data_IF_908665238228
#
_entry.id   IF_908665238228
#
_cell.length_a   1.000
_cell.length_b   1.000
_cell.length_c   1.000
_cell.angle_alpha   90.00
_cell.angle_beta   90.00
_cell.angle_gamma   90.00
#
_symmetry.space_group_name_H-M   'P 1'
#
loop_
_entity.id
_entity.type
_entity.pdbx_description
1 polymer ?
#
# COMPACT_ATOMS: atom_id res chain seq x y z
N UNK A 1 -6.22 36.35 19.00
CA UNK A 1 -6.19 35.14 18.12
C UNK A 1 -7.15 34.36 17.43
N UNK A 2 -7.88 35.21 16.41
CA UNK A 2 -8.90 34.98 15.83
C UNK A 2 -8.82 33.28 15.03
N UNK A 3 -9.42 32.26 15.53
CA UNK A 3 -9.85 31.16 15.17
C UNK A 3 -10.42 30.90 13.47
N UNK A 4 -9.95 31.19 12.92
CA UNK A 4 -10.21 30.89 11.27
C UNK A 4 -10.67 29.82 10.59
N UNK A 5 -11.30 29.10 11.57
CA UNK A 5 -12.10 27.47 11.73
C UNK A 5 -12.62 28.16 9.92
N UNK A 6 -12.12 27.62 8.98
CA UNK A 6 -12.42 27.33 7.37
C UNK A 6 -13.64 26.59 7.88
N UNK A 7 -14.65 27.03 7.71
CA UNK A 7 -16.46 26.64 7.16
C UNK A 7 -16.50 25.85 5.82
N UNK A 8 -15.37 26.02 5.06
CA UNK A 8 -15.88 25.47 3.27
C UNK A 8 -16.35 23.59 3.53
N UNK A 9 -17.28 23.25 3.86
CA UNK A 9 -17.34 21.92 3.88
C UNK A 9 -16.66 21.09 2.67
N UNK A 10 -16.13 21.46 1.56
CA UNK A 10 -15.04 20.75 1.16
C UNK A 10 -14.05 20.41 1.49
N UNK A 11 -13.65 21.27 3.02
CA UNK A 11 -12.07 20.81 3.24
C UNK A 11 -12.10 19.84 4.08
N UNK A 12 -13.81 19.65 4.91
CA UNK A 12 -13.75 18.96 6.23
C UNK A 12 -14.16 17.25 5.10
N UNK A 13 -14.79 17.28 4.46
CA UNK A 13 -14.76 15.83 3.36
C UNK A 13 -13.84 15.32 2.57
N UNK A 14 -12.65 16.37 2.45
CA UNK A 14 -11.67 16.24 1.62
C UNK A 14 -10.65 15.26 2.82
N UNK A 15 -10.64 16.09 4.35
CA UNK A 15 -9.97 15.82 5.24
C UNK A 15 -10.56 13.85 5.71
N UNK A 16 -11.71 13.57 5.77
CA UNK A 16 -12.31 12.66 6.04
C UNK A 16 -12.00 11.29 4.72
N UNK A 17 -12.02 11.99 3.59
CA UNK A 17 -11.71 11.36 2.49
C UNK A 17 -10.41 10.96 2.45
N UNK A 18 -9.16 11.63 2.62
CA UNK A 18 -7.86 11.34 3.16
C UNK A 18 -7.72 10.35 4.56
N UNK A 19 -8.42 10.42 5.14
CA UNK A 19 -8.57 9.40 7.02
C UNK A 19 -8.71 8.16 6.16
N UNK A 20 -9.96 7.90 5.26
CA UNK A 20 -10.08 6.53 4.74
C UNK A 20 -9.08 6.14 3.35
N UNK A 21 -8.46 6.96 3.00
CA UNK A 21 -7.86 6.55 1.84
C UNK A 21 -6.16 5.94 2.78
N UNK A 22 -6.18 6.68 4.05
CA UNK A 22 -5.33 6.09 4.92
C UNK A 22 -5.40 4.94 5.43
N UNK A 23 -6.15 4.62 5.75
CA UNK A 23 -6.87 3.39 6.87
C UNK A 23 -6.89 2.45 5.63
N UNK A 24 -7.64 2.48 4.56
CA UNK A 24 -7.70 1.56 3.50
C UNK A 24 -5.77 0.90 3.11
N UNK A 25 -5.13 1.93 2.83
CA UNK A 25 -3.18 1.84 2.82
C UNK A 25 -3.10 0.85 3.56
N UNK A 26 -3.42 1.17 4.93
CA UNK A 26 -2.72 -0.15 5.80
C UNK A 26 -3.35 -1.05 5.96
N UNK A 27 -4.82 -1.45 5.43
CA UNK A 27 -4.99 -2.51 5.32
C UNK A 27 -4.37 -3.30 4.27
N UNK A 28 -4.79 -2.85 3.40
CA UNK A 28 -3.81 -3.25 2.16
C UNK A 28 -2.57 -3.82 2.58
N UNK A 29 -2.24 -2.94 3.21
CA UNK A 29 -0.47 -3.35 3.87
C UNK A 29 -0.38 -4.92 4.56
N UNK A 30 -1.32 -4.84 5.64
CA UNK A 30 -1.39 -5.97 6.09
C UNK A 30 -1.90 -7.06 5.66
N UNK A 31 -2.88 -7.06 4.61
CA UNK A 31 -3.33 -8.28 3.75
C UNK A 31 -2.34 -8.79 2.77
N UNK A 32 -1.32 -7.96 2.37
CA UNK A 32 -0.22 -7.81 1.71
C UNK A 32 1.16 -8.71 2.47
N UNK A 33 1.38 -8.42 3.88
CA UNK A 33 2.16 -9.22 4.42
C UNK A 33 1.64 -10.29 5.03
N UNK A 34 0.39 -10.51 5.27
CA UNK A 34 -0.33 -11.63 5.55
C UNK A 34 -0.44 -12.65 4.65
N UNK A 35 -0.18 -12.25 2.71
CA UNK A 35 -0.19 -13.30 2.47
C UNK A 35 1.33 -13.73 2.10
N UNK A 36 2.13 -12.94 1.89
CA UNK A 36 3.57 -13.20 1.71
C UNK A 36 3.77 -14.30 3.29
N UNK A 37 3.78 -14.24 4.06
CA UNK A 37 2.89 -15.38 5.52
C UNK A 37 2.33 -16.10 5.46
N UNK A 38 1.01 -16.49 4.57
CA UNK A 38 0.91 -17.54 3.79
C UNK A 38 1.63 -18.04 2.67
N UNK A 39 2.32 -17.73 1.98
CA UNK A 39 3.31 -17.96 0.57
C UNK A 39 4.87 -18.57 1.69
N UNK A 40 5.04 -18.32 2.75
CA UNK A 40 6.30 -18.50 3.49
C UNK A 40 5.79 -20.26 3.85
N UNK A 41 4.89 -20.70 4.15
CA UNK A 41 4.08 -21.52 4.55
C UNK A 41 3.90 -22.54 3.63
N UNK A 42 4.30 -22.15 2.30
CA UNK A 42 3.83 -22.98 1.43
C UNK A 42 2.88 -23.49 0.83
N UNK A 43 1.65 -22.71 0.58
CA UNK A 43 0.21 -22.98 0.58
C UNK A 43 0.30 -22.54 -0.84
N UNK A 44 1.61 -21.75 -1.20
CA UNK A 44 0.86 -21.32 -3.15
C UNK A 44 2.32 -21.91 -4.16
N UNK A 45 2.31 -23.28 -3.47
CA UNK A 45 3.07 -24.64 -4.38
C UNK A 45 2.74 -24.62 -5.46
N UNK A 46 1.85 -24.13 -6.62
CA UNK A 46 1.08 -24.01 -7.34
C UNK A 46 1.29 -22.65 -8.16
N UNK A 47 1.44 -21.76 -7.46
CA UNK A 47 1.75 -20.52 -8.35
C UNK A 47 3.31 -20.66 -8.40
N UNK A 48 4.19 -21.62 -8.11
CA UNK A 48 5.48 -22.36 -7.97
C UNK A 48 6.07 -23.13 -9.27
N UNK A 49 5.05 -23.66 -9.53
CA UNK A 49 5.25 -24.80 -11.14
C UNK A 49 4.60 -23.55 -12.06
N UNK A 50 3.56 -22.58 -12.32
CA UNK A 50 3.52 -21.84 -13.18
C UNK A 50 4.85 -20.62 -13.66
N UNK A 51 5.12 -20.35 -12.56
CA UNK A 51 6.35 -19.26 -12.78
C UNK A 51 7.91 -20.02 -13.33
N UNK A 52 7.84 -21.35 -13.08
CA UNK A 52 8.51 -21.86 -13.72
C UNK A 52 8.74 -22.45 -15.43
N UNK A 53 7.13 -22.56 -15.76
CA UNK A 53 6.74 -23.09 -16.78
C UNK A 53 7.09 -21.73 -17.82
N UNK A 54 6.75 -19.93 -17.08
CA UNK A 54 6.73 -19.14 -18.19
C UNK A 54 7.98 -18.47 -18.07
N UNK A 55 8.87 -18.89 -17.54
CA UNK A 55 10.62 -18.28 -17.76
C UNK A 55 11.38 -19.62 -18.29
N UNK A 56 11.18 -20.21 -18.35
CA UNK A 56 11.57 -21.55 -19.34
C UNK A 56 13.29 -21.73 -18.70
N UNK A 57 14.32 -22.41 -19.24
CA UNK A 57 15.99 -22.72 -18.99
C UNK A 57 16.39 -21.00 -17.67
N UNK A 58 15.70 -20.02 -18.52
CA UNK A 58 16.66 -18.65 -18.37
C UNK A 58 16.71 -18.34 -16.63
N UNK A 59 16.00 -19.05 -16.09
CA UNK A 59 15.61 -18.63 -14.80
C UNK A 59 16.67 -18.85 -14.33
N UNK A 60 17.25 -17.57 -13.41
CA UNK A 60 18.74 -17.56 -12.51
C UNK A 60 18.10 -18.39 -11.47
N UNK A 61 19.13 -19.51 -10.48
CA UNK A 61 18.79 -20.11 -9.52
C UNK A 61 18.13 -19.47 -8.47
N UNK A 62 17.15 -19.05 -8.36
CA UNK A 62 16.29 -18.27 -7.44
C UNK A 62 15.00 -18.79 -6.60
N UNK A 63 15.04 -18.73 -5.42
CA UNK A 63 14.18 -19.45 -5.10
C UNK A 63 12.55 -19.24 -5.57
N UNK A 64 11.31 -19.71 -6.21
CA UNK A 64 10.55 -19.24 -6.26
C UNK A 64 9.61 -18.59 -4.86
N UNK A 65 10.05 -18.90 -4.10
CA UNK A 65 9.30 -18.07 -2.93
C UNK A 65 9.82 -16.02 -2.82
N UNK A 66 11.12 -16.24 -3.66
CA UNK A 66 12.18 -14.82 -4.03
C UNK A 66 11.16 -14.02 -4.38
N UNK A 67 10.79 -15.11 -6.14
CA UNK A 67 9.79 -13.92 -7.29
C UNK A 67 8.22 -13.97 -6.48
N UNK A 68 7.84 -14.65 -5.58
CA UNK A 68 6.62 -14.20 -5.12
C UNK A 68 6.71 -13.48 -3.74
N UNK A 69 7.77 -12.93 -2.71
CA UNK A 69 7.61 -12.12 -2.21
C UNK A 69 7.97 -10.67 -2.67
N UNK A 70 9.40 -10.89 -4.05
CA UNK A 70 8.98 -9.15 -4.99
C UNK A 70 7.86 -9.16 -5.66
N UNK A 71 7.09 -9.73 -6.17
CA UNK A 71 5.29 -9.34 -6.59
C UNK A 71 4.85 -8.74 -5.77
N UNK A 72 4.70 -9.37 -4.00
CA UNK A 72 3.83 -8.92 -3.08
C UNK A 72 4.35 -8.04 -2.51
N UNK A 73 5.94 -7.84 -2.69
CA UNK A 73 6.25 -6.30 -1.83
C UNK A 73 6.23 -5.55 -2.75
N UNK A 74 6.19 -5.24 -4.05
CA UNK A 74 5.85 -3.87 -4.80
C UNK A 74 4.56 -3.10 -4.67
N UNK A 75 3.78 -4.17 -4.27
CA UNK A 75 1.97 -3.44 -4.20
C UNK A 75 2.18 -3.25 -2.52
N UNK A 76 2.69 -3.33 -1.60
CA UNK A 76 2.80 -3.29 -0.27
C UNK A 76 3.58 -1.44 0.16
N UNK A 77 5.14 -1.47 -0.76
CA UNK A 77 5.72 -0.88 -1.16
C UNK A 77 4.61 0.48 -1.65
N UNK A 78 4.42 0.66 -2.38
CA UNK A 78 3.29 1.51 -3.07
C UNK A 78 2.11 1.76 -2.34
N UNK A 79 1.39 1.10 -1.40
CA UNK A 79 0.22 1.35 -0.53
C UNK A 79 1.11 1.71 0.68
N UNK A 80 2.14 1.68 0.92
CA UNK A 80 2.89 2.76 1.96
C UNK A 80 3.46 4.21 1.63
N UNK A 81 3.80 3.95 0.42
CA UNK A 81 4.25 5.44 -0.98
C UNK A 81 2.62 6.14 -0.57
N UNK A 82 1.81 5.98 -1.09
CA UNK A 82 0.52 6.38 -0.81
C UNK A 82 -0.15 6.77 0.56
N UNK A 83 0.39 5.68 1.37
CA UNK A 83 -0.26 6.53 3.01
C UNK A 83 0.32 7.47 3.18
N UNK A 84 1.95 7.47 3.14
CA UNK A 84 2.97 9.27 3.52
C UNK A 84 2.12 10.36 2.57
N UNK A 85 1.88 10.17 1.36
CA UNK A 85 1.30 11.11 0.33
C UNK A 85 -0.15 11.34 0.96
N UNK A 86 -1.07 10.47 1.48
CA UNK A 86 -2.31 11.17 1.68
C UNK A 86 -2.09 11.87 3.20
N UNK A 87 -0.80 11.45 3.63
CA UNK A 87 -0.90 12.11 5.11
C UNK A 87 -0.23 13.41 5.23
N UNK A 88 0.81 14.00 4.24
CA UNK A 88 1.38 14.62 3.49
C UNK A 88 0.22 15.68 2.74
N UNK A 89 -0.51 14.93 2.21
CA UNK A 89 -1.95 16.11 1.37
C UNK A 89 -2.82 16.60 2.59
N UNK A 90 -3.19 15.56 3.93
CA UNK A 90 -4.11 16.06 5.01
C UNK A 90 -3.28 17.08 5.71
N UNK A 91 -1.98 17.15 5.87
CA UNK A 91 -1.56 18.34 6.24
C UNK A 91 -1.18 19.39 5.62
N UNK A 92 -0.81 19.25 4.47
CA UNK A 92 -0.55 20.99 3.51
C UNK A 92 -2.52 21.16 3.35
N UNK A 93 -3.38 20.62 3.39
CA UNK A 93 -4.80 21.39 3.53
C UNK A 93 -4.97 21.75 4.73
N UNK A 94 -4.44 21.27 5.81
CA UNK A 94 -4.58 21.84 7.05
C UNK A 94 -4.10 23.28 7.80
N UNK A 95 -2.81 23.56 6.67
CA UNK A 95 -2.38 25.00 6.29
C UNK A 95 -2.53 25.75 5.47
N UNK A 96 -3.66 25.10 4.46
CA UNK A 96 -4.49 26.36 4.13
C UNK A 96 -5.28 26.81 4.29
N UNK A 97 -6.02 25.78 5.19
CA UNK A 97 -7.30 26.11 5.78
C UNK A 97 -7.13 27.17 6.96
N UNK A 98 -5.75 27.59 7.57
CA UNK A 98 -5.41 28.54 8.90
C UNK A 98 -5.46 29.70 7.72
N UNK A 99 -4.87 29.61 6.78
CA UNK A 99 -4.11 31.20 6.03
C UNK A 99 -5.55 31.81 5.69
#
# INVERSE_FOLDING_TARGET
>A
MSNSISFDPSFQIAKVFIRLGMIFSVVMVAIFIYIAYLASLGIFQEWDREIQSAFGQFQPETSPFFWQLIILSIPAIGFLVIFFVLGWLGKRIQMEGQA
#
